data_IF_776398639925
#
_entry.id   IF_776398639925
#
_cell.length_a   1.000
_cell.length_b   1.000
_cell.length_c   1.000
_cell.angle_alpha   90.00
_cell.angle_beta   90.00
_cell.angle_gamma   90.00
#
_symmetry.space_group_name_H-M   'P 1'
#
loop_
_entity.id
_entity.type
_entity.pdbx_description
1 polymer ?
#
# COMPACT_ATOMS: atom_id res chain seq x y z
N UNK A 1 14.12 -5.88 32.40
CA UNK A 1 13.21 -5.77 30.89
C UNK A 1 12.00 -5.32 31.29
N UNK A 2 11.33 -4.25 30.72
CA UNK A 2 9.94 -3.11 31.51
C UNK A 2 8.88 -3.97 30.57
N UNK A 3 8.29 -4.17 31.71
CA UNK A 3 6.61 -4.53 31.37
C UNK A 3 5.67 -3.33 30.96
N UNK A 4 5.27 -3.15 29.54
CA UNK A 4 4.24 -2.21 29.04
C UNK A 4 3.11 -2.41 29.39
N UNK A 5 2.18 -1.92 29.90
CA UNK A 5 0.54 -2.32 29.81
C UNK A 5 -0.12 -2.47 28.61
N UNK A 6 -1.07 -3.16 28.69
CA UNK A 6 -1.12 -4.20 27.28
C UNK A 6 -3.08 -3.67 26.56
N UNK A 7 -3.32 -2.88 27.40
CA UNK A 7 -4.41 -1.99 27.04
C UNK A 7 -5.39 -2.76 26.24
N UNK A 8 -5.50 -3.89 26.44
CA UNK A 8 -6.81 -5.02 25.77
C UNK A 8 -8.21 -4.46 25.88
N UNK A 9 -8.57 -4.33 27.56
CA UNK A 9 -9.73 -3.44 27.70
C UNK A 9 -10.42 -2.58 26.12
N UNK A 10 -9.70 -2.10 25.72
CA UNK A 10 -10.45 -1.16 24.28
C UNK A 10 -11.01 -2.26 23.26
N UNK A 11 -10.77 -3.28 22.73
CA UNK A 11 -11.32 -4.08 22.42
C UNK A 11 -11.25 -5.78 22.29
N UNK A 12 -11.53 -6.00 23.38
CA UNK A 12 -11.85 -7.29 23.66
C UNK A 12 -12.73 -7.95 23.59
N UNK A 13 -13.98 -7.31 24.13
CA UNK A 13 -15.16 -7.29 23.89
C UNK A 13 -16.10 -6.63 22.84
N UNK A 14 -15.09 -6.47 21.70
CA UNK A 14 -15.84 -5.82 20.20
C UNK A 14 -16.52 -6.56 19.32
N UNK A 15 -17.16 -6.83 18.70
CA UNK A 15 -17.50 -7.89 17.95
C UNK A 15 -17.17 -7.45 16.27
N UNK A 16 -16.23 -8.61 15.61
CA UNK A 16 -15.54 -8.11 14.26
C UNK A 16 -16.51 -7.36 13.50
N UNK A 17 -15.78 -6.57 13.03
CA UNK A 17 -17.12 -5.34 11.83
C UNK A 17 -16.10 -5.51 10.49
N UNK A 18 -17.01 -5.43 9.59
CA UNK A 18 -16.37 -5.27 7.93
C UNK A 18 -16.42 -3.62 7.84
N UNK A 19 -15.32 -3.58 7.43
CA UNK A 19 -14.70 -2.02 6.96
C UNK A 19 -15.29 -2.10 5.39
N UNK A 20 -15.58 -0.63 5.22
CA UNK A 20 -15.95 -0.28 3.86
C UNK A 20 -14.56 -0.22 3.07
N UNK A 21 -14.84 -0.57 1.90
CA UNK A 21 -13.25 -0.48 1.04
C UNK A 21 -12.82 1.23 1.03
N UNK A 22 -11.99 1.70 1.64
CA UNK A 22 -11.32 2.78 1.24
C UNK A 22 -11.80 3.57 -0.47
N UNK A 23 -12.11 4.34 -0.78
CA UNK A 23 -12.42 5.18 -1.78
C UNK A 23 -10.87 5.77 -2.59
N UNK A 24 -9.70 5.49 -1.74
CA UNK A 24 -8.99 5.53 -2.33
C UNK A 24 -7.98 5.26 -1.74
N UNK A 25 -6.75 4.48 -2.75
CA UNK A 25 -5.60 3.69 -1.81
C UNK A 25 -3.97 4.36 -2.33
N UNK A 26 -3.09 5.09 -1.66
CA UNK A 26 -1.87 5.40 -1.79
C UNK A 26 -1.04 4.38 -2.09
N UNK A 27 -0.51 3.99 -2.71
CA UNK A 27 0.43 2.36 -2.57
C UNK A 27 1.97 2.67 -2.87
N UNK A 28 2.78 3.09 -1.92
CA UNK A 28 4.13 3.75 -2.27
C UNK A 28 5.09 2.59 -3.25
N UNK A 29 5.92 2.90 -4.12
CA UNK A 29 6.62 1.66 -4.90
C UNK A 29 7.77 1.52 -4.07
N UNK A 30 8.36 2.16 -2.58
CA UNK A 30 9.42 1.51 -1.81
C UNK A 30 8.90 0.92 -1.06
N UNK A 31 8.76 -0.31 -0.50
CA UNK A 31 8.26 -0.59 0.76
C UNK A 31 9.43 -1.71 1.44
N UNK A 32 10.83 -1.74 1.15
CA UNK A 32 11.30 -2.33 1.55
C UNK A 32 13.02 -1.71 1.66
N UNK A 33 13.79 -2.45 2.05
CA UNK A 33 15.18 -1.48 2.01
C UNK A 33 15.91 -1.86 0.79
N UNK A 34 15.66 -2.53 -0.24
CA UNK A 34 16.03 -2.65 -1.60
C UNK A 34 15.69 -1.54 -2.31
N UNK A 35 15.69 -1.63 -3.66
CA UNK A 35 15.83 -0.66 -4.66
C UNK A 35 14.00 -0.08 -5.04
N UNK A 36 13.65 1.04 -5.50
CA UNK A 36 12.13 0.97 -5.82
C UNK A 36 11.96 0.32 -7.06
N UNK A 37 10.64 -0.56 -6.58
CA UNK A 37 9.59 -1.56 -7.78
C UNK A 37 9.85 0.22 -9.25
N UNK A 38 9.46 -0.62 -9.69
CA UNK A 38 8.72 -0.04 -11.42
C UNK A 38 7.79 -0.08 -11.40
N UNK A 39 6.61 1.13 -11.56
CA UNK A 39 5.10 1.05 -12.05
C UNK A 39 4.85 -0.09 -13.20
N UNK A 40 4.30 -1.11 -13.94
CA UNK A 40 3.94 -1.55 -14.41
C UNK A 40 2.42 -1.37 -14.98
N UNK A 41 1.68 0.05 -14.71
CA UNK A 41 0.71 0.31 -15.17
C UNK A 41 1.04 2.22 -15.30
N UNK A 42 -0.55 2.28 -15.70
CA UNK A 42 0.14 3.73 -16.47
C UNK A 42 -1.57 4.69 -15.57
N UNK A 43 -1.30 6.04 -15.56
CA UNK A 43 -2.36 6.91 -15.12
C UNK A 43 -3.70 6.72 -16.38
N UNK A 44 -4.95 6.35 -15.41
CA UNK A 44 -5.71 5.79 -16.51
C UNK A 44 -6.03 4.11 -16.70
N UNK A 45 -5.50 3.39 -16.30
CA UNK A 45 -5.53 1.92 -16.30
C UNK A 45 -6.53 1.97 -15.23
N UNK A 46 -7.21 0.86 -15.84
CA UNK A 46 -8.19 -0.27 -14.77
C UNK A 46 -7.23 -1.07 -13.91
N UNK A 47 -7.92 -1.38 -13.00
CA UNK A 47 -6.82 -2.38 -11.32
C UNK A 47 -7.86 -3.18 -11.22
N UNK A 48 -7.58 -4.03 -10.96
CA UNK A 48 -8.34 -4.83 -9.99
C UNK A 48 -7.68 -5.67 -8.60
N UNK A 49 -8.55 -5.47 -7.42
CA UNK A 49 -7.96 -6.37 -6.60
C UNK A 49 -6.67 -7.26 -6.48
N UNK A 50 -5.50 -7.09 -6.35
CA UNK A 50 -4.37 -8.58 -6.24
C UNK A 50 -4.15 -8.24 -7.55
N UNK A 51 -4.11 -7.27 -8.32
CA UNK A 51 -3.24 -6.99 -9.30
C UNK A 51 -1.94 -6.60 -9.30
N UNK A 52 -1.30 -6.94 -9.95
CA UNK A 52 0.43 -6.36 -10.10
C UNK A 52 0.78 -5.15 -10.63
N UNK A 53 1.02 -3.80 -10.38
CA UNK A 53 1.13 -2.84 -10.43
C UNK A 53 2.58 -2.61 -10.23
N UNK A 54 3.35 -2.88 -9.69
CA UNK A 54 4.89 -2.84 -9.89
C UNK A 54 5.81 -3.66 -9.77
N UNK A 55 6.84 -3.92 -10.17
CA UNK A 55 7.54 -4.66 -10.08
C UNK A 55 9.37 -4.16 -10.00
N UNK A 56 10.05 -5.58 -9.80
CA UNK A 56 11.73 -5.15 -10.42
C UNK A 56 12.13 -5.65 -11.09
N UNK A 57 13.06 -5.87 -12.46
CA UNK A 57 13.65 -6.65 -13.09
C UNK A 57 14.84 -7.64 -12.01
N UNK A 58 15.31 -7.18 -11.26
CA UNK A 58 15.81 -8.01 -9.90
C UNK A 58 14.78 -8.78 -9.17
N UNK A 59 14.13 -9.72 -9.57
CA UNK A 59 13.20 -10.76 -8.92
C UNK A 59 13.35 -11.32 -7.57
N UNK A 60 14.75 -10.64 -6.90
CA UNK A 60 15.12 -10.73 -5.55
C UNK A 60 13.86 -10.25 -4.81
N UNK A 61 13.20 -8.71 -4.70
CA UNK A 61 12.19 -8.50 -4.52
C UNK A 61 11.03 -8.15 -5.00
N UNK A 62 10.07 -8.76 -3.91
CA UNK A 62 8.91 -8.73 -4.13
C UNK A 62 7.73 -7.26 -4.79
N UNK A 63 7.24 -8.36 -5.61
CA UNK A 63 6.40 -7.23 -6.79
C UNK A 63 5.51 -6.55 -6.00
N UNK A 64 4.62 -5.45 -6.27
CA UNK A 64 3.24 -4.98 -5.21
C UNK A 64 2.37 -4.91 -6.14
N UNK A 65 1.19 -5.65 -5.63
CA UNK A 65 -0.34 -5.46 -5.84
C UNK A 65 -0.97 -4.23 -5.34
N UNK A 66 -2.28 -4.28 -6.44
CA UNK A 66 -3.15 -3.28 -5.85
C UNK A 66 -4.22 -3.77 -4.80
N UNK A 67 -3.81 -2.58 -3.63
CA UNK A 67 -5.15 -3.20 -2.33
C UNK A 67 -6.55 -3.01 -2.20
N UNK A 68 -6.87 -2.26 -3.88
CA UNK A 68 -8.10 -2.38 -4.35
C UNK A 68 -8.44 -2.21 -5.92
N UNK A 69 -9.38 -2.79 -6.19
CA UNK A 69 -10.20 -2.59 -7.78
C UNK A 69 -10.45 -1.10 -7.75
N UNK A 70 -10.30 -0.52 -9.01
CA UNK A 70 -10.09 0.66 -9.32
C UNK A 70 -9.68 1.45 -10.50
N UNK A 71 -8.96 2.59 -10.63
CA UNK A 71 -8.75 3.18 -12.14
C UNK A 71 -7.52 3.90 -10.99
N UNK A 72 -6.30 3.76 -12.02
CA UNK A 72 -5.01 4.30 -11.47
C UNK A 72 -5.12 5.94 -11.78
N UNK A 73 -5.17 7.17 -10.67
CA UNK A 73 -5.12 8.29 -11.07
C UNK A 73 -4.71 9.23 -10.92
N UNK A 74 -2.91 8.87 -10.37
CA UNK A 74 -2.06 9.48 -10.32
C UNK A 74 -0.72 8.43 -10.04
N UNK A 75 0.26 8.49 -10.71
CA UNK A 75 1.71 8.17 -10.05
C UNK A 75 2.60 9.15 -9.91
N UNK A 76 2.64 9.37 -8.34
CA UNK A 76 3.14 10.60 -7.86
C UNK A 76 4.49 10.83 -6.75
N UNK A 77 5.14 12.20 -6.28
CA UNK A 77 5.88 11.76 -4.82
C UNK A 77 4.61 12.09 -3.99
N UNK A 78 4.54 11.02 -2.89
CA UNK A 78 3.25 11.40 -1.83
C UNK A 78 4.28 10.86 -0.50
N UNK A 79 3.59 11.69 0.72
CA UNK A 79 4.19 11.44 2.13
C UNK A 79 4.49 9.40 1.92
N UNK A 80 5.82 9.31 2.63
CA UNK A 80 6.09 7.82 2.98
C UNK A 80 6.64 7.86 4.37
N UNK A 81 6.17 6.93 4.97
CA UNK A 81 6.36 6.66 7.05
C UNK A 81 7.65 6.86 7.33
N UNK A 82 8.74 6.46 6.24
CA UNK A 82 9.93 6.50 6.55
C UNK A 82 11.04 7.76 5.47
N UNK A 83 10.65 7.56 4.48
CA UNK A 83 11.55 8.61 3.93
C UNK A 83 10.96 10.00 3.80
N UNK A 84 10.27 10.49 4.23
CA UNK A 84 9.32 12.13 4.31
C UNK A 84 8.43 11.56 3.09
N UNK A 85 8.84 11.97 1.71
CA UNK A 85 8.33 11.51 0.36
C UNK A 85 8.94 10.41 -0.55
N UNK A 86 8.28 9.58 -1.59
CA UNK A 86 8.23 8.83 -2.18
C UNK A 86 7.36 8.56 -3.25
N UNK A 87 7.55 8.22 -4.59
CA UNK A 87 6.84 8.07 -5.83
C UNK A 87 5.86 6.71 -5.30
N UNK A 88 4.22 7.22 -5.33
CA UNK A 88 3.46 6.44 -4.74
C UNK A 88 1.78 6.21 -5.94
N UNK A 89 1.61 5.55 -6.69
CA UNK A 89 0.31 5.09 -7.56
C UNK A 89 -0.62 4.99 -6.52
N UNK A 90 -1.37 5.77 -6.89
CA UNK A 90 -2.51 6.34 -6.24
C UNK A 90 -3.98 5.80 -7.04
N UNK A 91 -4.98 5.09 -6.26
CA UNK A 91 -6.35 4.06 -7.20
C UNK A 91 -7.49 4.72 -6.44
N UNK A 92 -8.23 4.44 -7.01
CA UNK A 92 -9.64 5.45 -6.66
C UNK A 92 -10.66 4.21 -7.55
#
# INVERSE_FOLDING_TARGET
MVRLAENKHYSEDQPVQSLPLPAKACIPLIQHLGRMCSPQVKVGDPVNLGQMIASIAANVYAPIHASISGKVVAIQEWPHPVLGRAKAIIIE
#
